data_IF_335173297242
#
_entry.id   IF_335173297242
#
_cell.length_a   1.000
_cell.length_b   1.000
_cell.length_c   1.000
_cell.angle_alpha   90.00
_cell.angle_beta   90.00
_cell.angle_gamma   90.00
#
_symmetry.space_group_name_H-M   'P 1'
#
loop_
_entity.id
_entity.type
_entity.pdbx_description
1 polymer ?
#
# COMPACT_ATOMS: atom_id res chain seq x y z
N UNK A 1 0.89 -3.53 -26.49
CA UNK A 1 -0.29 -2.48 -26.86
C UNK A 1 -0.94 -2.10 -25.93
N UNK A 2 -1.24 -0.56 -25.49
CA UNK A 2 -1.43 0.23 -24.39
C UNK A 2 -1.64 -0.28 -23.13
N UNK A 3 -0.93 -0.84 -22.20
CA UNK A 3 -2.18 -0.64 -20.51
C UNK A 3 -2.92 0.43 -20.80
N UNK A 4 -4.07 0.82 -20.27
CA UNK A 4 -4.87 0.97 -19.38
C UNK A 4 -4.37 3.04 -19.01
N UNK A 5 -5.48 3.55 -19.29
CA UNK A 5 -5.10 4.80 -18.57
C UNK A 5 -5.48 5.25 -17.05
N UNK A 6 -3.86 4.57 -16.31
CA UNK A 6 -3.50 5.07 -15.24
C UNK A 6 -3.60 6.60 -14.86
N UNK A 7 -4.02 7.18 -14.12
CA UNK A 7 -3.91 8.34 -13.64
C UNK A 7 -3.00 8.91 -12.72
N UNK A 8 -1.93 9.60 -12.71
CA UNK A 8 -0.81 10.00 -11.70
C UNK A 8 -1.61 9.16 -10.26
N UNK A 9 -2.71 9.75 -9.33
CA UNK A 9 -3.25 9.51 -8.52
C UNK A 9 -3.39 7.77 -8.43
N UNK A 10 -3.71 7.27 -9.55
CA UNK A 10 -3.68 5.47 -9.43
C UNK A 10 -2.43 4.75 -8.99
N UNK A 11 -1.28 5.32 -9.97
CA UNK A 11 0.24 5.13 -9.63
C UNK A 11 0.85 5.07 -8.49
N UNK A 12 0.42 6.37 -7.65
CA UNK A 12 0.83 6.96 -6.53
C UNK A 12 0.19 5.52 -5.45
N UNK A 13 -0.98 5.37 -5.89
CA UNK A 13 -1.76 4.80 -4.65
C UNK A 13 -0.72 3.33 -4.75
N UNK A 14 -0.86 2.37 -5.88
CA UNK A 14 -0.44 1.42 -6.13
C UNK A 14 1.14 1.39 -5.52
N UNK A 15 1.84 2.34 -5.72
CA UNK A 15 3.31 1.85 -5.14
C UNK A 15 3.48 2.56 -3.88
N UNK A 16 2.74 3.09 -3.66
CA UNK A 16 2.41 3.28 -2.03
C UNK A 16 2.63 2.11 -1.15
N UNK A 17 1.33 1.11 -2.01
CA UNK A 17 1.02 -0.16 -1.03
C UNK A 17 1.81 -1.27 -1.35
N UNK A 18 2.78 -1.15 -2.70
CA UNK A 18 3.43 -1.95 -2.90
C UNK A 18 4.90 -1.85 -2.08
N UNK A 19 5.33 -0.51 -1.63
CA UNK A 19 5.81 0.31 -0.69
C UNK A 19 6.10 -0.36 0.62
N UNK A 20 5.07 0.33 1.30
CA UNK A 20 4.78 0.05 2.44
C UNK A 20 4.24 -1.98 2.82
N UNK A 21 4.16 -2.65 1.86
CA UNK A 21 3.77 -4.10 1.76
C UNK A 21 5.48 -4.47 2.24
N UNK A 22 6.19 -4.49 1.74
CA UNK A 22 7.74 -5.21 1.55
C UNK A 22 8.53 -4.20 2.76
N UNK A 23 8.19 -3.10 2.96
CA UNK A 23 9.33 -2.21 3.75
C UNK A 23 9.12 -2.16 5.01
N UNK A 24 7.15 -2.43 5.32
CA UNK A 24 6.55 -1.73 6.43
C UNK A 24 6.45 -0.65 7.04
N UNK A 25 7.20 0.47 6.58
CA UNK A 25 7.24 1.67 6.34
C UNK A 25 8.10 2.87 5.19
N UNK A 26 7.76 3.63 4.85
CA UNK A 26 8.21 4.37 3.71
C UNK A 26 8.63 6.04 3.85
N UNK A 27 9.18 6.77 3.12
CA UNK A 27 9.25 8.01 3.49
C UNK A 27 9.00 8.53 2.21
N UNK A 28 7.94 9.65 1.85
CA UNK A 28 7.99 10.29 0.39
C UNK A 28 9.21 10.69 -0.51
N UNK A 29 10.11 10.41 0.00
CA UNK A 29 11.40 10.28 -1.76
C UNK A 29 11.77 8.70 -1.57
N UNK A 30 11.34 8.26 -1.33
CA UNK A 30 11.54 6.70 -1.43
C UNK A 30 10.52 6.46 -2.66
N UNK A 31 9.59 6.93 -2.90
CA UNK A 31 8.36 6.72 -3.95
C UNK A 31 8.97 7.95 -5.29
N UNK A 32 9.44 6.44 -6.17
CA UNK A 32 10.15 7.22 -7.46
C UNK A 32 9.50 8.49 -8.58
N UNK A 33 8.65 9.14 -7.47
CA UNK A 33 8.38 10.47 -7.85
C UNK A 33 8.62 11.48 -7.96
N UNK A 34 8.63 12.23 -9.69
CA UNK A 34 9.37 13.23 -9.77
C UNK A 34 8.97 14.84 -9.17
N UNK A 35 9.98 15.53 -8.63
CA UNK A 35 9.53 17.25 -7.82
C UNK A 35 8.08 17.51 -8.46
N UNK A 36 8.18 17.64 -9.71
CA UNK A 36 7.00 18.16 -9.63
C UNK A 36 5.35 17.35 -9.96
N UNK A 37 5.55 16.05 -9.35
CA UNK A 37 4.02 15.10 -8.53
C UNK A 37 4.26 14.81 -7.17
N UNK A 38 4.87 15.92 -6.47
CA UNK A 38 5.16 15.71 -5.33
C UNK A 38 3.60 15.96 -4.67
N UNK A 39 3.29 17.53 -5.20
CA UNK A 39 1.71 18.15 -5.07
C UNK A 39 0.92 16.56 -4.71
N UNK A 40 0.95 15.78 -5.84
CA UNK A 40 -0.24 14.70 -6.22
C UNK A 40 -0.12 13.62 -5.08
N UNK A 41 1.33 13.65 -4.88
CA UNK A 41 2.41 12.28 -4.08
C UNK A 41 1.76 12.75 -2.49
N UNK A 42 1.40 13.93 -2.17
CA UNK A 42 0.81 14.38 -0.72
C UNK A 42 -0.51 14.55 -0.78
N UNK A 43 -1.28 14.70 -1.63
CA UNK A 43 -2.81 14.88 -1.63
C UNK A 43 -2.98 13.08 -1.71
N UNK A 44 -2.15 12.17 -2.13
CA UNK A 44 -2.72 10.99 -2.30
C UNK A 44 -2.59 10.29 -0.88
N UNK A 45 -1.18 10.62 -0.34
CA UNK A 45 -0.89 10.30 0.82
C UNK A 45 -1.87 10.53 2.26
N UNK A 46 -1.96 11.75 2.07
CA UNK A 46 -3.42 12.19 2.91
C UNK A 46 -4.63 11.58 2.85
N UNK A 47 -5.00 11.13 1.77
CA UNK A 47 -6.19 10.58 1.29
C UNK A 47 -6.76 8.80 2.02
N UNK A 48 -4.74 8.38 1.43
CA UNK A 48 -5.32 7.30 2.15
C UNK A 48 -4.71 7.73 3.97
N UNK A 49 -4.29 8.54 4.45
CA UNK A 49 -4.11 8.65 5.61
C UNK A 49 -5.54 9.16 6.52
N UNK A 50 -6.56 9.46 5.46
CA UNK A 50 -8.15 9.78 5.94
C UNK A 50 -9.18 8.34 6.00
N UNK A 51 -8.12 7.51 5.02
CA UNK A 51 -8.92 6.13 5.05
C UNK A 51 -8.67 5.45 5.64
N UNK A 52 -7.19 5.13 6.64
CA UNK A 52 -6.74 4.60 7.91
C UNK A 52 -5.82 3.07 6.67
N UNK A 53 -5.48 3.67 5.81
CA UNK A 53 -4.52 3.08 4.89
C UNK A 53 -3.31 2.96 5.34
N UNK A 54 -2.85 4.31 5.81
CA UNK A 54 -1.68 5.08 6.36
C UNK A 54 -2.08 6.19 7.68
N UNK A 55 -0.30 5.79 8.46
CA UNK A 55 -0.87 6.47 9.48
C UNK A 55 0.38 7.18 9.81
N UNK A 56 1.11 8.04 10.38
CA UNK A 56 2.62 8.54 11.04
C UNK A 56 2.22 9.33 12.10
N UNK A 57 3.11 9.46 13.02
CA UNK A 57 2.93 9.64 14.03
C UNK A 57 2.93 11.02 14.98
N UNK A 58 3.04 12.06 13.90
CA UNK A 58 2.74 12.76 13.64
C UNK A 58 2.87 14.00 12.16
N UNK A 59 2.32 14.98 12.54
CA UNK A 59 2.15 15.57 10.84
C UNK A 59 3.49 16.37 10.79
N UNK A 60 4.66 16.37 11.19
CA UNK A 60 5.40 17.05 11.10
C UNK A 60 6.52 15.35 10.49
N UNK A 61 6.25 14.33 10.67
CA UNK A 61 7.31 13.11 10.74
C UNK A 61 6.80 12.81 8.91
N UNK A 62 7.89 12.18 8.52
CA UNK A 62 7.98 12.47 6.90
C UNK A 62 7.71 10.97 6.72
N UNK A 63 7.95 9.83 7.28
CA UNK A 63 7.52 8.91 7.63
C UNK A 63 6.25 8.05 7.45
N UNK A 64 6.00 7.52 7.12
CA UNK A 64 4.43 6.81 6.86
C UNK A 64 4.39 5.13 6.86
N UNK A 65 3.73 4.44 7.92
CA UNK A 65 3.39 3.25 8.20
C UNK A 65 1.83 2.68 8.14
N UNK A 66 2.14 1.68 8.14
CA UNK A 66 0.74 1.09 7.46
C UNK A 66 -0.53 1.67 8.63
N UNK A 67 -1.55 1.87 8.27
CA UNK A 67 -2.86 2.03 8.86
C UNK A 67 -3.51 0.37 8.93
N UNK A 68 -4.57 0.29 9.93
CA UNK A 68 -5.10 -0.69 10.87
C UNK A 68 -6.17 -1.50 9.43
N UNK A 69 -6.69 -0.38 8.43
CA UNK A 69 -7.15 -1.29 7.01
C UNK A 69 -6.05 -1.82 6.25
N UNK A 70 -4.70 -1.18 5.90
CA UNK A 70 -4.12 -2.18 5.24
C UNK A 70 -3.46 -3.08 6.10
N UNK A 71 -3.59 -3.70 7.45
CA UNK A 71 -3.13 -4.49 8.32
C UNK A 71 -3.89 -5.61 8.39
N UNK A 72 -5.62 -5.44 7.78
CA UNK A 72 -6.15 -6.07 8.11
C UNK A 72 -6.35 -6.75 6.35
N UNK A 73 -6.42 -6.01 6.12
CA UNK A 73 -6.16 -6.54 4.14
C UNK A 73 -4.67 -8.16 3.99
N UNK A 74 -3.62 -7.46 4.93
CA UNK A 74 -2.63 -8.44 4.85
C UNK A 74 -2.96 -9.79 5.29
N UNK A 75 -3.46 -9.55 6.60
CA UNK A 75 -4.11 -10.56 7.64
C UNK A 75 -5.17 -11.50 6.04
N UNK A 76 -6.25 -10.79 6.05
CA UNK A 76 -7.34 -11.81 5.29
C UNK A 76 -6.40 -12.51 3.83
N UNK A 77 -5.35 -11.87 3.03
CA UNK A 77 -4.61 -12.15 2.42
C UNK A 77 -3.95 -13.43 2.44
N UNK A 78 -3.30 -13.59 4.09
CA UNK A 78 -2.38 -14.82 4.57
C UNK A 78 -3.51 -15.38 5.08
N UNK A 79 -4.66 -15.14 5.21
CA UNK A 79 -5.63 -16.69 5.92
C UNK A 79 -6.11 -16.88 4.65
N UNK A 80 -6.49 -16.29 3.86
CA UNK A 80 -7.03 -16.99 1.77
C UNK A 80 -5.99 -18.04 2.04
N UNK A 81 -4.46 -17.64 1.71
CA UNK A 81 -3.44 -18.02 1.42
C UNK A 81 -3.43 -19.96 2.28
N UNK A 82 -3.57 -19.36 3.30
CA UNK A 82 -3.31 -20.78 4.53
C UNK A 82 -4.79 -21.85 4.44
N UNK A 83 -5.70 -21.26 3.89
CA UNK A 83 -6.89 -22.02 3.64
C UNK A 83 -6.30 -22.93 2.31
N UNK A 84 -6.27 -22.40 1.08
CA UNK A 84 -5.81 -22.67 0.15
C UNK A 84 -4.94 -24.14 0.02
N UNK A 85 -3.84 -23.72 1.23
CA UNK A 85 -2.93 -24.86 1.15
C UNK A 85 -3.55 -26.00 1.82
N UNK A 86 -4.40 -26.06 3.04
CA UNK A 86 -4.92 -27.09 3.37
C UNK A 86 -5.88 -27.83 2.81
N UNK A 87 -6.65 -27.24 1.56
CA UNK A 87 -7.63 -27.57 0.62
C UNK A 87 -6.75 -28.67 0.08
N UNK A 88 -5.55 -28.31 -0.58
CA UNK A 88 -5.01 -29.11 -1.13
C UNK A 88 -3.93 -29.92 -0.82
N UNK A 89 -3.60 -29.76 0.55
CA UNK A 89 -2.52 -31.11 1.34
C UNK A 89 -4.20 -32.11 1.29
N UNK A 90 -5.33 -31.70 1.86
CA UNK A 90 -6.85 -32.51 2.06
C UNK A 90 -6.90 -33.31 0.70
N UNK A 91 -6.50 -32.49 -0.68
CA UNK A 91 -7.04 -33.03 -1.23
C UNK A 91 -6.08 -34.16 -2.08
N UNK A 92 -4.97 -34.39 -1.57
CA UNK A 92 -3.81 -35.15 -1.96
C UNK A 92 -3.56 -35.97 -0.98
N UNK A 93 -4.35 -36.50 0.15
CA UNK A 93 -4.38 -37.39 0.92
C UNK A 93 -5.52 -38.59 0.99
#
# INVERSE_FOLDING_TARGET
MSDSNQTLRDRVWNDVLITVSKQGSFKMGDLGFSESQRHTVRRVLKAMEEQDWLHRENNRMKTWHPGDTAKEYVKFSERVRLEMQLEEMESES
#
